data_IF_463950737677
#
_entry.id   IF_463950737677
#
_cell.length_a   1.000
_cell.length_b   1.000
_cell.length_c   1.000
_cell.angle_alpha   90.00
_cell.angle_beta   90.00
_cell.angle_gamma   90.00
#
_symmetry.space_group_name_H-M   'P 1'
#
loop_
_entity.id
_entity.type
_entity.pdbx_description
1 polymer ?
#
# COMPACT_ATOMS: atom_id res chain seq x y z
N UNK A 1 -27.77 5.59 45.68
CA UNK A 1 -27.39 6.32 44.17
C UNK A 1 -27.78 6.68 43.51
N UNK A 2 -28.62 7.39 42.69
CA UNK A 2 -29.31 7.61 40.90
C UNK A 2 -28.16 8.37 40.42
N UNK A 3 -27.10 6.96 39.64
CA UNK A 3 -26.37 7.54 38.68
C UNK A 3 -26.84 8.04 37.34
N UNK A 4 -28.01 7.51 37.04
CA UNK A 4 -28.62 7.44 35.36
C UNK A 4 -29.17 9.17 34.94
N UNK A 5 -28.88 10.35 36.09
CA UNK A 5 -29.59 11.33 35.30
C UNK A 5 -27.87 11.95 34.61
N UNK A 6 -26.98 11.40 35.61
CA UNK A 6 -25.05 12.36 35.15
C UNK A 6 -24.97 11.58 34.32
N UNK A 7 -25.01 10.25 33.48
CA UNK A 7 -24.70 9.67 32.44
C UNK A 7 -25.20 10.11 31.04
N UNK A 8 -26.88 10.54 30.90
CA UNK A 8 -27.12 11.19 29.86
C UNK A 8 -26.41 12.91 29.48
N UNK A 9 -26.73 13.41 30.10
CA UNK A 9 -25.68 14.25 30.31
C UNK A 9 -24.18 14.26 30.03
N UNK A 10 -23.30 13.23 30.47
CA UNK A 10 -21.83 13.28 29.95
C UNK A 10 -21.80 12.25 28.91
N UNK A 11 -23.27 11.66 28.42
CA UNK A 11 -23.09 11.32 27.39
C UNK A 11 -22.98 12.65 25.99
N UNK A 12 -24.55 13.49 26.28
CA UNK A 12 -24.43 14.14 25.62
C UNK A 12 -23.31 15.33 25.42
N UNK A 13 -22.73 15.56 26.17
CA UNK A 13 -21.71 16.38 26.43
C UNK A 13 -20.14 15.95 25.79
N UNK A 14 -19.96 14.92 26.05
CA UNK A 14 -18.97 13.86 25.17
C UNK A 14 -19.12 13.71 23.88
N UNK A 15 -20.87 14.05 23.67
CA UNK A 15 -20.92 14.07 22.16
C UNK A 15 -20.83 15.05 21.25
N UNK A 16 -21.49 15.75 22.53
CA UNK A 16 -21.10 17.72 21.54
C UNK A 16 -19.93 17.94 21.37
N UNK A 17 -18.56 17.52 22.94
CA UNK A 17 -17.64 17.77 22.36
C UNK A 17 -16.64 17.67 21.30
N UNK A 18 -16.98 15.97 21.45
CA UNK A 18 -16.33 15.49 19.92
C UNK A 18 -17.16 15.73 18.41
N UNK A 19 -18.21 16.43 18.58
CA UNK A 19 -18.92 17.06 16.84
C UNK A 19 -18.57 18.43 17.03
N UNK A 20 -17.67 19.15 18.07
CA UNK A 20 -17.13 20.83 18.25
C UNK A 20 -15.47 20.55 18.18
N UNK A 21 -14.76 19.88 18.48
CA UNK A 21 -13.87 19.06 18.02
C UNK A 21 -13.49 18.80 16.82
N UNK A 22 -15.24 18.63 15.89
CA UNK A 22 -14.73 17.99 14.54
C UNK A 22 -13.71 16.68 14.23
N UNK A 23 -14.30 15.98 14.78
CA UNK A 23 -12.85 14.72 15.10
C UNK A 23 -13.26 14.04 13.78
N UNK A 24 -14.55 13.61 13.50
CA UNK A 24 -14.49 13.24 11.84
C UNK A 24 -14.06 14.03 10.81
N UNK A 25 -13.73 15.48 10.94
CA UNK A 25 -13.05 16.19 9.87
C UNK A 25 -12.31 15.95 8.86
N UNK A 26 -10.91 14.94 9.53
CA UNK A 26 -9.86 14.75 9.30
C UNK A 26 -10.37 12.95 8.27
N UNK A 27 -11.01 12.67 8.95
CA UNK A 27 -11.85 11.52 8.21
C UNK A 27 -12.26 11.80 6.53
N UNK A 28 -13.06 12.90 6.81
CA UNK A 28 -13.76 12.90 5.44
C UNK A 28 -13.11 14.10 4.30
N UNK A 29 -12.18 14.78 5.04
CA UNK A 29 -11.13 15.69 4.36
C UNK A 29 -9.79 14.48 3.61
N UNK A 30 -9.70 13.23 4.19
CA UNK A 30 -8.59 12.19 3.48
C UNK A 30 -9.29 11.87 2.83
N UNK A 31 -10.78 11.22 2.88
CA UNK A 31 -11.75 10.64 1.60
C UNK A 31 -11.85 11.57 0.08
N UNK A 32 -11.80 13.03 0.69
CA UNK A 32 -12.13 14.05 -0.48
C UNK A 32 -10.62 13.90 -0.94
N UNK A 33 -10.03 14.41 -0.52
CA UNK A 33 -8.54 14.07 -0.77
C UNK A 33 -8.20 12.95 -1.91
N UNK A 34 -8.08 11.63 -1.59
CA UNK A 34 -8.23 10.73 -2.28
C UNK A 34 -9.19 10.62 -3.32
N UNK A 35 -9.80 11.16 -3.08
CA UNK A 35 -11.04 11.03 -4.28
C UNK A 35 -10.64 12.16 -5.29
N UNK A 36 -9.99 13.54 -4.75
CA UNK A 36 -9.74 14.69 -5.88
C UNK A 36 -8.52 14.15 -6.21
N UNK A 37 -7.19 12.84 -5.81
CA UNK A 37 -6.08 12.64 -6.76
C UNK A 37 -6.82 11.59 -7.77
N UNK A 38 -7.68 10.82 -7.15
CA UNK A 38 -8.42 10.24 -8.47
C UNK A 38 -9.35 10.58 -9.31
N UNK A 39 -9.53 11.34 -9.64
CA UNK A 39 -10.71 12.60 -10.45
C UNK A 39 -9.53 12.89 -11.38
N UNK A 40 -8.48 13.79 -10.73
CA UNK A 40 -7.42 13.95 -11.56
C UNK A 40 -6.93 13.50 -12.42
N UNK A 41 -6.67 12.23 -11.77
CA UNK A 41 -6.43 10.69 -12.60
C UNK A 41 -4.83 11.21 -13.30
N UNK A 42 -4.05 10.33 -13.78
CA UNK A 42 -2.62 10.01 -14.33
C UNK A 42 -2.12 11.20 -14.96
N UNK A 43 -3.05 12.44 -15.89
CA UNK A 43 -2.44 13.18 -16.49
C UNK A 43 -2.21 14.75 -15.04
N UNK A 44 -2.66 14.66 -13.95
CA UNK A 44 -2.19 15.66 -13.21
C UNK A 44 -1.16 15.22 -12.40
N UNK A 45 -0.47 14.05 -12.05
CA UNK A 45 0.77 13.39 -11.44
C UNK A 45 1.62 14.94 -10.91
N UNK A 46 2.24 15.42 -10.30
CA UNK A 46 2.61 15.96 -9.39
C UNK A 46 3.94 15.96 -10.49
N UNK A 47 4.66 16.66 -10.71
CA UNK A 47 5.95 16.66 -11.26
C UNK A 47 7.43 15.88 -10.54
N UNK A 48 7.14 16.24 -9.43
CA UNK A 48 8.07 15.28 -8.32
C UNK A 48 7.55 13.63 -8.55
N UNK A 49 6.23 13.51 -8.34
CA UNK A 49 6.28 12.09 -8.69
C UNK A 49 6.64 11.33 -9.75
N UNK A 50 6.37 12.20 -10.98
CA UNK A 50 7.12 11.94 -12.32
C UNK A 50 8.41 11.15 -12.17
N UNK A 51 8.96 12.63 -11.18
CA UNK A 51 10.33 12.43 -11.21
C UNK A 51 10.75 11.05 -10.55
N UNK A 52 10.19 11.16 -9.39
CA UNK A 52 10.13 9.73 -8.88
C UNK A 52 9.82 8.18 -9.32
N UNK A 53 9.06 8.65 -10.18
CA UNK A 53 8.81 7.28 -10.91
C UNK A 53 9.85 6.75 -12.27
N UNK A 54 10.52 7.94 -12.42
CA UNK A 54 11.55 7.67 -13.63
C UNK A 54 12.36 6.26 -13.12
N UNK A 55 12.93 5.65 -14.16
CA UNK A 55 13.50 4.52 -14.17
C UNK A 55 15.06 5.10 -13.09
N UNK A 56 15.33 4.41 -11.87
CA UNK A 56 16.55 4.44 -11.48
C UNK A 56 17.72 4.60 -12.54
N UNK A 57 18.77 5.55 -12.77
CA UNK A 57 20.31 5.05 -13.44
C UNK A 57 20.80 4.05 -13.23
N UNK A 58 21.08 3.81 -14.44
CA UNK A 58 21.80 2.24 -14.06
C UNK A 58 23.00 1.87 -13.49
N UNK A 59 23.82 2.99 -13.40
CA UNK A 59 24.91 3.07 -11.87
C UNK A 59 24.41 2.45 -10.63
N UNK A 60 22.89 2.89 -10.26
CA UNK A 60 22.46 2.62 -9.03
C UNK A 60 21.92 1.72 -9.11
N UNK A 61 21.70 1.00 -9.89
CA UNK A 61 21.08 -0.95 -9.85
C UNK A 61 21.86 -1.71 -8.97
N UNK A 62 21.34 -2.41 -7.94
CA UNK A 62 22.02 -3.12 -6.75
C UNK A 62 22.24 -4.29 -8.18
N UNK A 63 23.60 -4.87 -7.83
CA UNK A 63 24.02 -5.85 -8.64
C UNK A 63 23.07 -7.41 -8.14
N UNK A 64 22.84 -8.11 -8.67
CA UNK A 64 22.46 -9.43 -8.25
C UNK A 64 23.39 -10.14 -7.63
N UNK A 65 23.41 -10.73 -6.44
CA UNK A 65 24.33 -11.85 -5.49
C UNK A 65 24.33 -12.93 -6.80
N UNK A 66 25.49 -14.12 -6.69
CA UNK A 66 25.44 -15.01 -7.42
C UNK A 66 24.54 -16.15 -7.11
N UNK A 67 24.17 -16.24 -5.92
CA UNK A 67 22.74 -17.16 -5.78
C UNK A 67 21.33 -16.35 -6.25
N UNK A 68 21.32 -15.30 -6.36
CA UNK A 68 19.88 -14.71 -7.24
C UNK A 68 19.96 -15.21 -8.41
N UNK A 69 20.94 -14.94 -9.09
CA UNK A 69 21.55 -15.29 -10.64
C UNK A 69 21.23 -16.94 -10.80
N UNK A 70 21.58 -17.71 -10.01
CA UNK A 70 21.03 -19.16 -9.98
C UNK A 70 20.05 -19.72 -9.79
N UNK A 71 18.91 -18.57 -8.68
CA UNK A 71 17.44 -18.92 -8.90
C UNK A 71 16.81 -18.31 -10.25
N UNK A 72 17.13 -17.31 -10.32
CA UNK A 72 16.40 -16.69 -11.84
C UNK A 72 16.86 -17.86 -12.81
N UNK A 73 17.97 -18.21 -12.89
CA UNK A 73 17.60 -19.68 -14.22
C UNK A 73 16.75 -20.84 -13.50
N UNK A 74 17.24 -21.15 -12.69
CA UNK A 74 15.68 -21.88 -11.82
C UNK A 74 14.52 -21.32 -12.27
N UNK A 75 13.84 -20.25 -12.22
CA UNK A 75 12.61 -19.87 -12.15
C UNK A 75 12.73 -19.81 -14.06
N UNK A 76 13.34 -19.28 -14.57
CA UNK A 76 13.10 -19.51 -16.11
C UNK A 76 13.52 -20.62 -16.64
N UNK A 77 13.85 -21.43 -16.09
CA UNK A 77 13.69 -22.89 -16.50
C UNK A 77 12.77 -23.90 -16.36
N UNK A 78 11.93 -23.27 -15.05
CA UNK A 78 10.53 -24.04 -14.68
C UNK A 78 9.63 -23.28 -15.19
N UNK A 79 9.37 -22.02 -15.31
CA UNK A 79 8.55 -21.37 -16.30
C UNK A 79 8.49 -21.46 -17.81
N UNK A 80 9.53 -22.03 -18.50
CA UNK A 80 9.63 -22.44 -19.90
C UNK A 80 8.92 -23.76 -19.86
N UNK A 81 9.15 -24.49 -19.33
CA UNK A 81 8.53 -26.13 -19.00
C UNK A 81 7.17 -25.66 -18.78
N UNK A 82 6.52 -24.77 -17.90
CA UNK A 82 5.22 -24.26 -17.58
C UNK A 82 4.65 -23.26 -17.49
N UNK A 83 4.46 -23.17 -19.12
CA UNK A 83 4.39 -21.20 -19.06
C UNK A 83 2.73 -20.95 -19.11
N UNK A 84 1.90 -21.73 -18.65
CA UNK A 84 0.88 -21.19 -18.18
C UNK A 84 0.48 -21.52 -17.15
N UNK A 85 0.97 -21.89 -15.93
CA UNK A 85 1.11 -21.52 -14.42
C UNK A 85 1.60 -20.17 -14.09
N UNK A 86 0.61 -19.63 -13.07
CA UNK A 86 0.97 -18.38 -12.44
C UNK A 86 2.63 -18.38 -11.77
N UNK A 87 3.30 -17.15 -12.33
CA UNK A 87 4.47 -16.53 -12.21
C UNK A 87 4.95 -16.76 -10.23
N UNK A 88 4.23 -16.30 -9.84
CA UNK A 88 4.24 -16.17 -8.28
C UNK A 88 4.19 -17.70 -7.47
N UNK A 89 3.56 -18.96 -8.10
CA UNK A 89 3.96 -20.24 -7.99
C UNK A 89 5.35 -20.90 -8.01
N UNK A 90 5.57 -20.44 -9.37
CA UNK A 90 7.00 -20.78 -10.37
C UNK A 90 8.06 -19.97 -8.95
N UNK A 91 7.85 -18.75 -8.76
CA UNK A 91 8.67 -18.41 -7.63
C UNK A 91 8.45 -19.11 -5.90
N UNK A 92 7.86 -19.25 -5.71
CA UNK A 92 7.28 -19.66 -4.67
C UNK A 92 7.86 -21.16 -4.19
N UNK A 93 8.58 -22.09 -5.58
CA UNK A 93 8.44 -23.23 -5.64
C UNK A 93 9.95 -23.42 -5.76
N UNK A 94 10.63 -22.36 -6.29
CA UNK A 94 12.14 -22.14 -6.47
C UNK A 94 12.70 -21.79 -4.76
N UNK A 95 11.81 -20.68 -4.72
CA UNK A 95 12.54 -20.30 -2.53
C UNK A 95 11.90 -21.75 -1.90
N UNK A 96 11.23 -22.25 -2.07
CA UNK A 96 10.87 -23.35 -1.32
C UNK A 96 12.08 -24.91 -1.59
N UNK A 97 12.54 -25.04 -2.65
CA UNK A 97 13.71 -25.61 -3.07
C UNK A 97 15.00 -25.07 -2.55
N UNK A 98 15.12 -23.37 -1.80
CA UNK A 98 16.34 -23.16 -1.54
C UNK A 98 16.48 -23.41 -0.02
N UNK A 99 15.63 -23.46 0.71
CA UNK A 99 15.75 -23.56 2.00
C UNK A 99 15.80 -24.92 2.68
#
# INVERSE_FOLDING_TARGET
>A
IRDGQRDWLSGFFWYLYHVMTFWTLPNRLVEWEIRQIKAMGHKALPEVMRQWSEPLPKDQWAKPSAELLRMSEQVRALHKRQPRRPITEVFAEVYRHKR
#
